data_IF_775641946559
#
_entry.id   IF_775641946559
#
_cell.length_a   1.000
_cell.length_b   1.000
_cell.length_c   1.000
_cell.angle_alpha   90.00
_cell.angle_beta   90.00
_cell.angle_gamma   90.00
#
_symmetry.space_group_name_H-M   'P 1'
#
loop_
_entity.id
_entity.type
_entity.pdbx_description
1 polymer ?
#
# COMPACT_ATOMS: atom_id res chain seq x y z
N UNK A 1 55.06 46.87 -54.39
CA UNK A 1 54.55 46.26 -54.94
C UNK A 1 53.39 45.24 -53.72
N UNK A 2 52.58 44.77 -54.18
CA UNK A 2 51.45 44.15 -53.34
C UNK A 2 52.08 42.52 -53.29
N UNK A 3 51.00 42.11 -51.93
CA UNK A 3 49.99 40.66 -51.92
C UNK A 3 49.80 40.96 -50.45
N UNK A 4 48.71 40.74 -49.51
CA UNK A 4 47.70 40.23 -49.99
C UNK A 4 47.60 38.81 -49.46
N UNK A 5 47.50 38.56 -48.51
CA UNK A 5 46.59 37.71 -47.81
C UNK A 5 46.36 37.73 -46.65
N UNK A 6 45.72 38.16 -46.46
CA UNK A 6 43.97 38.11 -45.29
C UNK A 6 42.97 36.91 -45.57
N UNK A 7 43.50 35.93 -44.79
CA UNK A 7 42.51 34.84 -45.08
C UNK A 7 41.76 34.66 -43.60
N UNK A 8 40.74 34.97 -43.95
CA UNK A 8 39.56 35.07 -42.60
C UNK A 8 39.17 33.52 -42.19
N UNK A 9 39.30 33.55 -40.28
CA UNK A 9 39.16 31.92 -40.05
C UNK A 9 37.30 31.29 -40.44
N UNK A 10 37.78 30.21 -41.22
CA UNK A 10 36.79 29.45 -41.46
C UNK A 10 35.68 29.08 -40.70
N UNK A 11 34.54 29.17 -41.20
CA UNK A 11 33.47 28.68 -40.74
C UNK A 11 33.61 27.12 -39.97
N UNK A 12 32.71 26.81 -38.60
CA UNK A 12 32.87 25.67 -38.07
C UNK A 12 32.22 24.88 -39.05
N UNK A 13 32.58 23.91 -39.35
CA UNK A 13 31.78 23.15 -39.98
C UNK A 13 30.90 21.93 -39.07
N UNK A 14 30.01 21.24 -39.36
CA UNK A 14 28.67 20.76 -38.78
C UNK A 14 29.48 19.18 -38.14
N UNK A 15 30.43 18.83 -38.59
CA UNK A 15 31.13 17.73 -37.96
C UNK A 15 32.47 18.06 -36.75
N UNK A 16 33.06 19.29 -36.81
CA UNK A 16 33.43 20.12 -35.88
C UNK A 16 32.34 20.76 -34.49
N UNK A 17 31.38 20.57 -34.85
CA UNK A 17 30.48 20.96 -33.63
C UNK A 17 30.10 19.86 -33.16
N UNK A 18 29.48 18.91 -33.60
CA UNK A 18 29.36 16.92 -33.49
C UNK A 18 30.47 16.74 -32.41
N UNK A 19 31.52 16.67 -32.48
CA UNK A 19 33.08 16.01 -31.85
C UNK A 19 33.66 17.08 -31.08
N UNK A 20 32.63 18.70 -31.51
CA UNK A 20 32.58 19.09 -29.85
C UNK A 20 32.15 18.97 -28.97
N UNK A 21 30.46 19.13 -29.13
CA UNK A 21 29.38 18.50 -28.84
C UNK A 21 29.67 16.95 -28.21
N UNK A 22 30.47 15.74 -28.84
CA UNK A 22 30.31 14.52 -28.24
C UNK A 22 31.59 14.72 -27.03
N UNK A 23 32.66 15.94 -27.09
CA UNK A 23 33.41 15.80 -26.23
C UNK A 23 32.88 16.09 -24.85
N UNK A 24 32.29 17.28 -25.14
CA UNK A 24 31.71 17.94 -23.95
C UNK A 24 30.43 16.97 -23.36
N UNK A 25 29.86 16.26 -23.78
CA UNK A 25 28.56 15.21 -23.55
C UNK A 25 29.35 14.23 -22.56
N UNK A 26 30.98 13.74 -22.35
CA UNK A 26 31.36 13.19 -21.48
C UNK A 26 31.61 13.76 -19.94
N UNK A 27 32.12 15.00 -20.66
CA UNK A 27 32.52 15.66 -18.93
C UNK A 27 31.64 16.14 -18.35
N UNK A 28 30.11 16.36 -18.83
CA UNK A 28 29.01 16.75 -18.13
C UNK A 28 28.05 15.75 -17.55
N UNK A 29 28.23 14.65 -18.10
CA UNK A 29 27.18 13.76 -17.45
C UNK A 29 27.17 12.97 -16.33
N UNK A 30 28.54 13.21 -15.48
CA UNK A 30 28.22 12.02 -14.58
C UNK A 30 27.78 13.35 -12.90
N UNK A 31 28.16 14.62 -13.06
CA UNK A 31 27.79 15.10 -11.78
C UNK A 31 26.99 16.36 -12.06
N UNK A 32 26.53 17.04 -13.05
CA UNK A 32 25.50 18.43 -12.92
C UNK A 32 24.14 17.77 -13.06
N UNK A 33 23.63 17.14 -12.55
CA UNK A 33 22.18 16.11 -12.52
C UNK A 33 22.12 16.31 -10.37
N UNK A 34 23.37 15.99 -10.05
CA UNK A 34 23.63 16.04 -8.72
C UNK A 34 23.71 17.13 -7.87
N UNK A 35 24.25 17.60 -8.67
CA UNK A 35 24.78 19.34 -8.44
C UNK A 35 23.42 20.22 -8.34
N UNK A 36 22.98 20.05 -9.42
CA UNK A 36 21.91 20.82 -9.31
C UNK A 36 20.52 20.66 -8.52
N UNK A 37 20.79 19.42 -8.29
CA UNK A 37 19.80 18.49 -7.10
C UNK A 37 20.05 19.31 -5.75
N UNK A 38 21.68 18.92 -5.31
CA UNK A 38 21.92 19.11 -4.23
C UNK A 38 21.51 20.85 -4.06
N UNK A 39 21.93 21.83 -5.32
CA UNK A 39 21.66 23.10 -5.19
C UNK A 39 20.56 23.62 -4.79
N UNK A 40 18.85 23.08 -5.82
CA UNK A 40 18.01 23.40 -5.49
C UNK A 40 17.45 22.12 -4.34
N UNK A 41 17.74 21.91 -3.00
CA UNK A 41 17.45 21.45 -1.86
C UNK A 41 18.35 22.27 -0.85
N UNK A 42 19.70 22.88 -1.18
CA UNK A 42 20.22 23.60 -0.41
C UNK A 42 19.42 25.02 -0.59
N UNK A 43 18.99 25.68 -1.14
CA UNK A 43 18.38 26.51 -1.59
C UNK A 43 16.76 26.71 -1.10
N UNK A 44 16.03 25.57 -1.13
CA UNK A 44 14.97 25.25 -0.21
C UNK A 44 14.65 25.00 0.89
N UNK A 45 15.76 24.57 1.22
CA UNK A 45 16.46 24.06 2.94
C UNK A 45 16.59 25.91 3.58
N UNK A 46 17.37 26.55 2.68
CA UNK A 46 17.88 27.87 3.10
C UNK A 46 16.65 28.69 3.24
N UNK A 47 15.07 28.54 2.24
CA UNK A 47 13.96 29.48 2.31
C UNK A 47 13.05 29.00 3.71
N UNK A 48 13.13 27.91 3.88
CA UNK A 48 12.17 26.70 4.45
C UNK A 48 12.68 27.85 6.09
N UNK A 49 14.24 27.59 6.46
CA UNK A 49 14.21 27.96 7.30
C UNK A 49 13.73 29.56 7.71
N UNK A 50 14.10 30.08 6.93
CA UNK A 50 13.75 31.75 6.85
C UNK A 50 12.30 31.90 7.27
N UNK A 51 11.46 30.88 6.66
CA UNK A 51 10.24 31.26 6.56
C UNK A 51 9.91 30.17 7.64
N UNK A 52 9.81 29.50 8.46
CA UNK A 52 9.29 28.70 9.42
C UNK A 52 9.88 29.21 11.00
N UNK A 53 8.83 29.94 11.52
CA UNK A 53 9.51 30.43 13.00
C UNK A 53 9.03 29.32 14.11
N UNK A 54 10.11 28.41 14.54
CA UNK A 54 9.89 27.78 15.76
C UNK A 54 9.50 27.92 16.89
N UNK A 55 7.95 28.27 17.46
CA UNK A 55 7.75 28.36 18.68
C UNK A 55 8.91 27.74 19.68
N UNK A 56 9.06 28.06 21.01
CA UNK A 56 9.34 27.56 21.90
C UNK A 56 8.55 26.85 22.57
N UNK A 57 8.16 25.99 22.27
CA UNK A 57 6.86 24.63 22.78
C UNK A 57 7.78 24.19 24.00
N UNK A 58 7.70 24.03 25.28
CA UNK A 58 8.32 22.82 25.68
C UNK A 58 7.98 21.32 25.46
N UNK A 59 9.24 20.76 25.51
CA UNK A 59 8.80 19.58 25.49
C UNK A 59 7.99 18.90 25.97
N UNK A 60 6.79 18.40 24.81
CA UNK A 60 5.67 17.41 25.49
C UNK A 60 6.15 16.52 25.32
N UNK A 61 5.87 16.14 26.61
CA UNK A 61 5.82 14.31 27.74
C UNK A 61 6.34 13.11 26.12
N UNK A 62 7.26 12.30 27.25
CA UNK A 62 7.77 11.48 27.10
C UNK A 62 7.20 10.17 26.26
N UNK A 63 5.94 10.38 26.10
CA UNK A 63 5.21 9.11 26.14
C UNK A 63 5.16 8.93 24.51
N UNK A 64 5.14 9.85 24.07
CA UNK A 64 5.13 9.81 22.10
C UNK A 64 6.55 9.58 21.49
N UNK A 65 7.65 9.98 22.61
CA UNK A 65 9.12 9.60 22.30
C UNK A 65 8.93 7.96 22.54
N UNK A 66 8.50 7.62 23.86
CA UNK A 66 8.66 5.98 23.44
C UNK A 66 8.17 5.13 22.82
N UNK A 67 6.87 5.87 22.20
CA UNK A 67 6.02 4.80 21.42
C UNK A 67 6.77 5.27 19.85
N UNK A 68 7.38 6.29 19.49
CA UNK A 68 8.09 6.78 18.84
C UNK A 68 9.12 5.66 18.46
N UNK A 69 10.01 5.73 19.41
CA UNK A 69 11.20 4.78 19.96
C UNK A 69 10.76 3.37 19.60
N UNK A 70 9.91 2.55 19.99
CA UNK A 70 9.23 1.19 19.96
C UNK A 70 8.67 1.01 18.09
N UNK A 71 8.21 2.24 17.62
CA UNK A 71 7.30 2.04 16.51
C UNK A 71 8.91 2.14 15.26
N UNK A 72 9.61 3.00 15.50
CA UNK A 72 10.97 3.39 14.71
C UNK A 72 12.29 2.44 15.08
N UNK A 73 12.20 1.32 15.75
CA UNK A 73 13.23 0.61 16.05
C UNK A 73 12.81 -0.82 14.59
N UNK A 74 14.65 -0.32 14.09
CA UNK A 74 14.99 -1.51 12.70
C UNK A 74 14.30 -3.10 13.21
N UNK A 75 14.89 -3.37 14.24
CA UNK A 75 14.42 -4.24 15.00
C UNK A 75 13.41 -5.62 15.48
N UNK A 76 12.29 -4.02 16.44
CA UNK A 76 11.41 -4.51 16.76
C UNK A 76 9.93 -4.16 16.15
N UNK A 77 10.41 -3.15 15.07
CA UNK A 77 9.96 -3.41 13.87
C UNK A 77 9.15 -4.82 13.03
N UNK A 78 9.97 -5.98 12.94
CA UNK A 78 9.23 -7.46 12.23
C UNK A 78 8.19 -8.06 13.71
N UNK A 79 8.93 -8.21 14.74
CA UNK A 79 7.58 -8.81 15.74
C UNK A 79 6.40 -7.70 16.17
N UNK A 80 6.43 -6.15 16.04
CA UNK A 80 5.34 -5.13 15.96
C UNK A 80 4.51 -5.17 14.94
N UNK A 81 4.98 -5.48 13.81
CA UNK A 81 4.18 -5.51 12.51
C UNK A 81 3.18 -7.03 12.89
N UNK A 82 3.87 -7.90 13.38
CA UNK A 82 3.46 -9.59 13.36
C UNK A 82 2.24 -9.59 14.25
N UNK A 83 2.60 -8.61 15.47
CA UNK A 83 1.42 -8.36 16.39
C UNK A 83 0.92 -7.58 16.27
N UNK A 84 0.73 -6.42 15.26
CA UNK A 84 -0.30 -5.43 14.71
C UNK A 84 -1.42 -6.50 13.74
N UNK A 85 -0.91 -7.15 13.25
CA UNK A 85 -1.37 -8.04 11.68
C UNK A 85 -2.16 -9.19 12.94
N UNK A 86 -1.56 -9.60 13.77
CA UNK A 86 -1.90 -10.70 14.85
C UNK A 86 -3.39 -9.92 15.35
N UNK A 87 -3.52 -8.96 15.89
CA UNK A 87 -4.07 -8.13 16.54
C UNK A 87 -5.48 -7.51 15.22
N UNK A 88 -5.14 -7.46 14.40
CA UNK A 88 -6.52 -7.24 13.43
C UNK A 88 -6.74 -8.41 13.05
N UNK A 89 -6.38 -9.52 13.07
CA UNK A 89 -6.73 -10.29 12.97
C UNK A 89 -7.58 -11.49 13.37
N UNK A 90 -7.35 -11.34 14.56
CA UNK A 90 -8.08 -11.26 15.72
C UNK A 90 -9.21 -10.71 16.25
N UNK A 91 -9.36 -9.41 16.00
CA UNK A 91 -10.06 -8.25 16.06
C UNK A 91 -11.20 -8.77 15.01
N UNK A 92 -10.62 -8.87 14.09
CA UNK A 92 -12.05 -9.00 12.85
C UNK A 92 -12.75 -10.66 13.54
N UNK A 93 -11.91 -11.52 13.62
CA UNK A 93 -12.69 -12.59 13.73
C UNK A 93 -13.12 -12.80 15.05
N UNK A 94 -13.00 -12.65 16.10
CA UNK A 94 -13.60 -11.99 17.56
C UNK A 94 -14.98 -11.31 17.13
N UNK A 95 -14.62 -10.02 16.22
CA UNK A 95 -15.74 -9.32 16.04
C UNK A 95 -16.56 -9.71 14.85
N UNK A 96 -16.38 -10.30 14.38
CA UNK A 96 -17.34 -11.24 13.11
C UNK A 96 -18.08 -12.26 13.81
N UNK A 97 -17.72 -12.58 14.61
CA UNK A 97 -18.47 -13.83 15.25
C UNK A 97 -19.68 -13.08 16.17
N UNK A 98 -19.79 -12.32 16.44
CA UNK A 98 -21.21 -11.46 16.51
C UNK A 98 -21.95 -11.35 15.55
N UNK A 99 -21.75 -10.15 14.38
CA UNK A 99 -22.56 -10.40 13.65
C UNK A 99 -22.89 -11.33 12.70
N UNK A 100 -22.05 -12.54 12.61
CA UNK A 100 -22.67 -13.53 11.95
C UNK A 100 -23.47 -14.65 12.65
N UNK A 101 -23.35 -14.49 13.91
CA UNK A 101 -24.20 -15.46 14.46
C UNK A 101 -25.95 -14.54 14.80
N UNK A 102 -25.37 -13.96 14.67
CA UNK A 102 -26.75 -12.64 14.09
C UNK A 102 -27.30 -13.04 13.06
N UNK A 103 -27.03 -12.75 11.61
CA UNK A 103 -27.05 -13.25 10.49
C UNK A 103 -27.20 -14.79 10.40
N UNK A 104 -26.85 -15.60 11.08
CA UNK A 104 -27.28 -16.96 10.81
C UNK A 104 -28.49 -17.22 11.70
N UNK A 105 -28.89 -16.50 13.21
CA UNK A 105 -30.37 -16.67 13.73
C UNK A 105 -31.32 -15.93 12.92
N UNK A 106 -30.95 -14.84 11.78
CA UNK A 106 -32.15 -14.10 11.25
C UNK A 106 -31.89 -15.33 9.52
N UNK A 107 -31.34 -15.67 8.75
CA UNK A 107 -31.31 -16.46 7.77
C UNK A 107 -32.19 -18.42 7.92
N UNK A 108 -31.33 -18.51 9.23
CA UNK A 108 -31.50 -19.93 9.53
C UNK A 108 -32.46 -20.37 10.70
N UNK A 109 -32.82 -18.80 11.78
CA UNK A 109 -34.05 -19.08 12.30
C UNK A 109 -35.46 -19.21 11.83
N UNK A 110 -34.93 -17.67 11.50
CA UNK A 110 -36.46 -17.21 11.25
C UNK A 110 -36.80 -17.42 9.88
N UNK A 111 -36.00 -17.13 8.59
CA UNK A 111 -36.47 -16.96 7.50
C UNK A 111 -36.35 -18.80 6.52
N UNK A 112 -35.32 -19.73 6.83
CA UNK A 112 -36.07 -21.13 6.83
C UNK A 112 -37.11 -21.75 6.88
N UNK A 113 -37.11 -21.46 8.66
CA UNK A 113 -38.57 -21.96 8.86
C UNK A 113 -40.08 -21.49 8.40
N UNK A 114 -39.69 -20.09 7.91
CA UNK A 114 -40.86 -19.72 7.32
C UNK A 114 -41.09 -19.42 5.85
N UNK A 115 -40.04 -20.80 5.07
CA UNK A 115 -39.98 -20.40 3.93
C UNK A 115 -40.85 -22.25 3.85
N UNK A 116 -40.02 -22.72 4.50
CA UNK A 116 -41.04 -24.14 4.68
C UNK A 116 -42.41 -24.38 5.05
N UNK A 117 -43.09 -23.28 5.80
CA UNK A 117 -43.99 -23.49 6.08
C UNK A 117 -44.78 -22.78 4.71
N UNK A 118 -44.47 -22.24 4.22
CA UNK A 118 -45.05 -21.13 3.23
C UNK A 118 -45.19 -22.48 1.89
N UNK A 119 -43.97 -23.06 2.07
CA UNK A 119 -43.71 -24.38 0.92
C UNK A 119 -44.90 -25.66 1.51
N UNK A 120 -45.04 -25.80 2.38
CA UNK A 120 -46.00 -26.37 3.12
C UNK A 120 -47.41 -26.16 2.68
N UNK A 121 -47.92 -24.90 2.78
CA UNK A 121 -49.07 -24.27 2.68
C UNK A 121 -49.37 -23.74 1.05
N UNK A 122 -48.30 -24.01 0.05
CA UNK A 122 -48.67 -24.15 -1.10
C UNK A 122 -48.29 -25.23 -1.59
N UNK A 123 -48.29 -26.10 -0.52
CA UNK A 123 -47.95 -28.48 -1.38
C UNK A 123 -46.81 -28.49 -2.21
N UNK A 124 -46.05 -27.63 -1.87
CA UNK A 124 -44.69 -28.02 -2.96
C UNK A 124 -44.33 -29.69 -2.83
N UNK A 125 -43.87 -30.07 -3.85
CA UNK A 125 -43.38 -31.90 -3.57
C UNK A 125 -41.96 -31.84 -2.70
N UNK A 126 -41.56 -32.95 -2.16
CA UNK A 126 -41.09 -32.77 -1.50
C UNK A 126 -39.55 -32.67 -2.34
N UNK A 127 -38.83 -33.14 -3.51
CA UNK A 127 -37.98 -32.84 -3.99
C UNK A 127 -38.07 -31.46 -4.37
N UNK A 128 -38.68 -30.57 -4.92
CA UNK A 128 -38.17 -29.32 -5.25
C UNK A 128 -38.32 -28.43 -3.87
N UNK A 129 -38.70 -28.93 -2.97
CA UNK A 129 -38.87 -27.57 -1.60
C UNK A 129 -37.24 -28.49 -0.61
N UNK A 130 -36.69 -29.66 -1.15
CA UNK A 130 -35.57 -30.10 -0.61
C UNK A 130 -34.61 -29.62 -1.71
N UNK A 131 -34.62 -29.33 -2.95
CA UNK A 131 -33.21 -28.70 -3.42
C UNK A 131 -33.70 -27.11 -3.17
N UNK A 132 -34.49 -26.72 -3.48
CA UNK A 132 -34.67 -25.03 -3.46
C UNK A 132 -34.43 -24.21 -1.52
N UNK A 133 -34.90 -25.39 -0.61
CA UNK A 133 -34.52 -24.51 0.30
C UNK A 133 -33.70 -25.17 1.48
N UNK A 134 -33.84 -26.45 1.07
CA UNK A 134 -32.46 -27.37 2.21
C UNK A 134 -31.12 -27.25 1.18
N UNK A 135 -31.22 -27.03 -0.20
CA UNK A 135 -29.88 -26.93 -1.22
C UNK A 135 -29.34 -25.63 -1.26
N UNK A 136 -30.31 -25.41 -2.07
CA UNK A 136 -29.66 -23.56 -2.41
C UNK A 136 -29.94 -22.33 -1.41
N UNK A 137 -31.45 -22.25 -0.65
CA UNK A 137 -31.11 -21.23 0.50
C UNK A 137 -30.30 -21.60 1.38
N UNK A 138 -30.33 -22.38 2.04
CA UNK A 138 -29.59 -23.38 3.28
C UNK A 138 -28.14 -22.44 2.92
N UNK A 139 -27.60 -23.38 2.26
CA UNK A 139 -25.60 -23.65 1.45
C UNK A 139 -25.81 -21.67 1.67
N UNK A 140 -26.77 -20.78 0.37
CA UNK A 140 -26.00 -19.57 0.53
C UNK A 140 -26.51 -18.83 1.48
N UNK A 141 -27.64 -18.96 2.32
CA UNK A 141 -27.45 -18.55 3.82
C UNK A 141 -26.32 -18.57 4.74
N UNK A 142 -26.23 -19.75 4.95
CA UNK A 142 -25.05 -20.54 5.68
C UNK A 142 -23.46 -19.43 5.35
N UNK A 143 -22.97 -19.58 3.72
CA UNK A 143 -22.06 -19.12 3.30
C UNK A 143 -22.41 -17.41 3.35
N UNK A 144 -23.22 -16.90 3.01
CA UNK A 144 -23.43 -15.26 3.32
C UNK A 144 -22.91 -15.02 4.79
N UNK A 145 -23.73 -15.86 5.98
CA UNK A 145 -23.91 -15.35 7.21
C UNK A 145 -22.26 -15.95 7.93
N UNK A 146 -21.60 -16.46 7.45
CA UNK A 146 -20.16 -16.82 7.78
C UNK A 146 -19.23 -16.37 7.47
N UNK A 147 -19.02 -15.66 5.95
CA UNK A 147 -18.13 -15.29 5.44
C UNK A 147 -18.79 -14.15 4.83
N UNK A 148 -19.50 -13.18 5.11
CA UNK A 148 -19.55 -11.89 4.55
C UNK A 148 -19.13 -10.98 6.16
N UNK A 149 -19.46 -11.46 7.50
CA UNK A 149 -19.28 -10.04 8.42
C UNK A 149 -17.07 -10.67 8.81
N UNK A 150 -16.74 -11.29 8.53
CA UNK A 150 -15.17 -10.99 8.44
C UNK A 150 -14.82 -9.91 7.45
N UNK A 151 -15.41 -10.03 5.70
CA UNK A 151 -14.92 -9.55 4.95
C UNK A 151 -15.37 -7.77 5.33
N UNK A 152 -16.45 -7.80 5.58
CA UNK A 152 -16.88 -6.72 6.27
C UNK A 152 -16.25 -5.64 6.96
N UNK A 153 -15.63 -6.43 8.39
CA UNK A 153 -15.17 -5.96 9.23
C UNK A 153 -13.07 -6.04 8.58
N UNK A 154 -13.06 -6.75 7.77
CA UNK A 154 -11.05 -6.65 7.47
C UNK A 154 -11.14 -5.42 6.63
N UNK A 155 -11.77 -4.73 5.86
CA UNK A 155 -11.73 -4.09 4.77
C UNK A 155 -11.89 -2.59 5.24
N UNK A 156 -12.49 -2.21 6.30
CA UNK A 156 -12.56 -1.04 6.50
C UNK A 156 -11.33 -0.72 7.54
N UNK A 157 -11.28 -1.87 8.41
CA UNK A 157 -9.42 -2.41 9.19
C UNK A 157 -8.29 -2.29 8.80
N UNK A 158 -8.38 -2.81 7.34
CA UNK A 158 -7.12 -2.94 6.21
C UNK A 158 -7.26 -1.32 5.70
N UNK A 159 -8.22 -0.72 5.29
CA UNK A 159 -8.00 1.02 4.96
C UNK A 159 -7.19 1.61 5.60
N UNK A 160 -8.27 1.60 7.40
CA UNK A 160 -7.09 2.23 7.87
C UNK A 160 -5.74 2.08 8.05
N UNK A 161 -5.40 1.10 8.37
CA UNK A 161 -4.07 0.55 8.05
C UNK A 161 -3.05 0.56 6.63
N UNK A 162 -4.40 1.13 5.59
CA UNK A 162 -3.12 1.76 4.41
C UNK A 162 -3.14 3.22 4.70
N UNK A 163 -4.56 3.85 5.55
CA UNK A 163 -4.08 5.44 5.49
C UNK A 163 -3.42 5.83 6.82
N UNK A 164 -2.59 4.67 7.94
CA UNK A 164 -1.49 4.61 8.41
C UNK A 164 -0.16 4.35 7.85
N UNK A 165 -0.14 4.38 6.76
CA UNK A 165 0.97 4.00 5.92
C UNK A 165 1.63 2.61 6.69
N UNK A 166 1.04 1.92 7.12
CA UNK A 166 1.38 0.67 7.59
C UNK A 166 1.74 -0.40 6.63
N UNK A 167 1.05 -0.97 5.68
CA UNK A 167 0.66 -1.72 4.18
C UNK A 167 2.39 -1.62 3.26
N UNK A 168 2.86 0.02 3.73
CA UNK A 168 3.99 -0.05 2.36
C UNK A 168 4.98 -0.41 2.93
N UNK A 169 5.19 -0.10 4.87
CA UNK A 169 5.77 -0.74 5.93
C UNK A 169 6.12 -2.02 5.68
N UNK A 170 5.27 -2.87 5.93
CA UNK A 170 4.87 -4.09 5.28
C UNK A 170 5.52 -4.56 4.26
N UNK A 171 4.92 -4.24 3.20
CA UNK A 171 5.61 -4.52 2.04
C UNK A 171 6.45 -4.55 1.75
N UNK A 172 7.42 -3.51 2.46
CA UNK A 172 9.21 -2.98 2.54
C UNK A 172 9.71 -4.25 3.06
N UNK A 173 8.86 -4.90 4.48
CA UNK A 173 9.96 -5.48 5.07
C UNK A 173 9.58 -6.75 4.06
N UNK A 174 8.74 -7.60 3.94
CA UNK A 174 8.59 -8.86 3.07
C UNK A 174 9.68 -8.43 2.09
N UNK A 175 9.89 -6.92 1.35
CA UNK A 175 10.49 -7.03 0.31
C UNK A 175 12.45 -7.54 0.40
N UNK A 176 12.18 -6.87 1.61
CA UNK A 176 13.74 -7.32 2.31
C UNK A 176 13.94 -9.06 2.55
N UNK A 177 13.10 -9.78 3.04
CA UNK A 177 13.32 -10.79 3.03
C UNK A 177 13.36 -12.03 1.42
N UNK A 178 12.17 -11.44 0.49
CA UNK A 178 12.49 -12.07 -0.68
C UNK A 178 14.08 -11.61 -1.17
N UNK A 179 14.58 -10.32 -1.46
CA UNK A 179 15.81 -10.17 -1.86
C UNK A 179 16.85 -11.22 -1.11
N UNK A 180 16.49 -11.23 0.22
CA UNK A 180 17.77 -12.62 0.89
C UNK A 180 17.44 -13.73 0.55
N UNK A 181 16.32 -14.07 -0.29
CA UNK A 181 15.70 -15.47 -1.12
C UNK A 181 16.29 -14.95 -2.21
N UNK A 182 17.05 -14.24 -2.78
CA UNK A 182 17.62 -14.19 -3.73
C UNK A 182 16.65 -13.55 -5.22
N UNK A 183 15.57 -13.50 -4.66
CA UNK A 183 15.07 -12.81 -5.90
C UNK A 183 14.39 -11.39 -6.28
N UNK A 184 14.72 -11.24 -7.54
CA UNK A 184 14.71 -9.47 -7.72
C UNK A 184 13.76 -8.88 -6.82
N UNK A 185 13.85 -8.01 -5.88
CA UNK A 185 13.04 -7.02 -5.40
C UNK A 185 11.62 -6.26 -5.60
N UNK A 186 11.85 -6.39 -7.57
CA UNK A 186 10.76 -6.24 -8.21
C UNK A 186 9.57 -6.79 -8.40
N UNK A 187 10.22 -8.19 -8.10
CA UNK A 187 9.03 -9.33 -8.36
C UNK A 187 7.80 -9.54 -6.84
N UNK A 188 7.98 -8.91 -5.36
CA UNK A 188 7.64 -8.47 -4.31
C UNK A 188 6.44 -8.13 -4.76
N UNK A 189 6.65 -6.73 -5.47
CA UNK A 189 5.75 -5.83 -5.56
C UNK A 189 4.21 -6.03 -6.77
N UNK A 190 4.98 -6.75 -7.72
CA UNK A 190 3.78 -7.80 -8.76
C UNK A 190 3.15 -9.00 -7.86
N UNK A 191 3.94 -9.56 -6.74
CA UNK A 191 2.71 -10.56 -5.98
C UNK A 191 1.71 -9.74 -4.80
N UNK A 192 2.16 -8.90 -4.70
CA UNK A 192 1.29 -8.21 -3.23
C UNK A 192 0.07 -7.37 -4.12
N UNK A 193 -0.11 -7.20 -5.55
CA UNK A 193 -0.68 -6.32 -6.00
C UNK A 193 -1.31 -7.72 -7.05
N UNK A 194 -1.16 -8.43 -6.84
CA UNK A 194 -1.91 -9.81 -7.62
C UNK A 194 -3.76 -9.57 -8.13
#
# INVERSE_FOLDING_TARGET
>A
MLNANSAAPAAPTPQNILDTATRLRWEVSGGVHESLVEAIYTDAARIADRAVIYPDKPPRFNLDRAIDQIVTSRLFGFPLMLLLFTLVFWLTISGANVPSDLLGRFFLDTIHPLLKSASAAIGLPWWLDGLLIDGIYLATAWVVSVMLPPMAIFFPLFTLLEDFGYLPRVAFNLDNIFKKSGAHGKQALSMMMG
#
